data_IF_461573344183
#
_entry.id   IF_461573344183
#
_cell.length_a   1.000
_cell.length_b   1.000
_cell.length_c   1.000
_cell.angle_alpha   90.00
_cell.angle_beta   90.00
_cell.angle_gamma   90.00
#
_symmetry.space_group_name_H-M   'P 1'
#
loop_
_entity.id
_entity.type
_entity.pdbx_description
1 polymer ?
#
# COMPACT_ATOMS: atom_id res chain seq x y z
N UNK A 1 26.01 -1.46 -20.48
CA UNK A 1 25.84 -1.94 -19.09
C UNK A 1 26.42 -1.02 -17.96
N UNK A 2 26.34 -1.06 -17.13
CA UNK A 2 26.85 0.46 -16.12
C UNK A 2 28.02 -0.57 -15.20
N UNK A 3 28.86 0.17 -14.97
CA UNK A 3 29.95 -1.00 -14.09
C UNK A 3 29.42 -0.94 -12.53
N UNK A 4 29.05 -1.71 -11.81
CA UNK A 4 28.04 -1.94 -11.10
C UNK A 4 28.99 -1.95 -9.63
N UNK A 5 28.93 -1.46 -8.35
CA UNK A 5 29.81 -1.26 -7.45
C UNK A 5 29.73 -2.43 -6.53
N UNK A 6 28.27 -3.52 -6.79
CA UNK A 6 27.98 -4.46 -6.03
C UNK A 6 27.02 -5.22 -6.79
N UNK A 7 27.50 -6.12 -7.30
CA UNK A 7 26.60 -7.29 -7.96
C UNK A 7 26.21 -8.16 -7.53
N UNK A 8 26.23 -9.15 -6.07
CA UNK A 8 25.88 -9.47 -5.33
C UNK A 8 24.42 -8.76 -4.51
N UNK A 9 23.16 -9.32 -4.63
CA UNK A 9 22.22 -8.90 -3.88
C UNK A 9 21.39 -9.42 -3.40
N UNK A 10 20.85 -9.36 -2.32
CA UNK A 10 19.32 -9.69 -1.68
C UNK A 10 18.45 -8.71 -1.41
N UNK A 11 17.58 -9.06 -2.08
CA UNK A 11 16.09 -8.30 -1.80
C UNK A 11 15.11 -9.05 -0.60
N UNK A 12 14.54 -8.44 0.12
CA UNK A 12 13.16 -9.05 1.10
C UNK A 12 11.93 -8.32 0.36
N UNK A 13 10.96 -9.47 0.57
CA UNK A 13 9.95 -9.17 0.05
C UNK A 13 8.74 -10.05 1.13
N UNK A 14 7.68 -9.59 1.01
CA UNK A 14 6.20 -10.12 1.36
C UNK A 14 5.42 -10.69 0.44
N UNK A 15 4.75 -11.51 1.12
CA UNK A 15 4.25 -12.99 -0.20
C UNK A 15 2.79 -11.93 -0.43
N UNK A 16 2.99 -11.00 -1.04
CA UNK A 16 1.54 -10.13 -1.65
C UNK A 16 2.27 -10.19 -2.97
N UNK A 17 0.69 -10.22 -4.15
CA UNK A 17 0.89 -9.81 -5.72
C UNK A 17 1.85 -8.67 -6.33
N UNK A 18 1.79 -7.77 -5.32
CA UNK A 18 2.98 -6.53 -5.75
C UNK A 18 3.98 -7.01 -5.60
N UNK A 19 4.59 -7.25 -5.28
CA UNK A 19 6.15 -7.82 -5.15
C UNK A 19 6.54 -8.44 -6.86
N UNK A 20 5.63 -8.58 -7.27
CA UNK A 20 5.51 -8.87 -9.09
C UNK A 20 6.87 -8.39 -9.65
N UNK A 21 6.91 -7.50 -9.79
CA UNK A 21 8.02 -6.63 -10.47
C UNK A 21 9.58 -7.43 -9.66
N UNK A 22 9.87 -7.66 -8.88
CA UNK A 22 10.51 -8.17 -8.22
C UNK A 22 11.07 -9.86 -8.99
N UNK A 23 9.93 -10.46 -8.87
CA UNK A 23 10.02 -11.48 -9.45
C UNK A 23 10.52 -11.63 -10.44
N UNK A 24 9.33 -10.89 -11.61
CA UNK A 24 9.26 -10.67 -12.91
C UNK A 24 10.66 -10.47 -13.61
N UNK A 25 11.60 -9.52 -12.67
CA UNK A 25 12.71 -9.03 -12.87
C UNK A 25 13.76 -10.10 -12.67
N UNK A 26 13.71 -11.32 -11.56
CA UNK A 26 14.10 -12.28 -11.52
C UNK A 26 13.93 -12.99 -12.76
N UNK A 27 12.76 -13.50 -12.90
CA UNK A 27 12.72 -14.68 -13.93
C UNK A 27 12.72 -14.38 -15.57
N UNK A 28 12.83 -13.61 -15.77
CA UNK A 28 13.05 -13.44 -17.08
C UNK A 28 14.11 -12.28 -17.16
N UNK A 29 15.15 -12.76 -16.31
CA UNK A 29 16.58 -12.40 -16.41
C UNK A 29 16.88 -10.51 -16.46
N UNK A 30 15.90 -10.10 -16.33
CA UNK A 30 16.75 -8.46 -16.78
C UNK A 30 17.34 -8.15 -15.45
N UNK A 31 17.41 -8.54 -13.80
CA UNK A 31 18.72 -8.65 -13.36
C UNK A 31 19.87 -8.87 -13.92
N UNK A 32 20.00 -9.95 -14.77
CA UNK A 32 21.28 -10.36 -14.82
C UNK A 32 21.24 -9.58 -16.59
N UNK A 33 20.67 -9.05 -17.16
CA UNK A 33 20.84 -8.11 -18.10
C UNK A 33 21.45 -6.84 -17.92
N UNK A 34 22.05 -6.34 -16.88
CA UNK A 34 22.12 -5.24 -15.57
C UNK A 34 23.66 -5.59 -14.75
N UNK A 35 23.75 -6.80 -15.21
CA UNK A 35 25.11 -7.59 -14.26
C UNK A 35 24.74 -7.83 -12.72
N UNK A 36 23.51 -7.87 -12.42
CA UNK A 36 23.08 -8.33 -11.01
C UNK A 36 22.73 -9.81 -10.78
N UNK A 37 23.45 -10.03 -9.48
CA UNK A 37 23.11 -11.53 -9.02
C UNK A 37 21.90 -11.29 -7.87
N UNK A 38 20.71 -11.31 -8.07
CA UNK A 38 19.78 -11.43 -7.03
C UNK A 38 19.39 -12.58 -6.30
N UNK A 39 19.46 -12.51 -4.98
CA UNK A 39 18.12 -13.45 -4.02
C UNK A 39 17.49 -12.50 -3.77
N UNK A 40 16.20 -13.16 -3.82
CA UNK A 40 14.53 -12.66 -3.16
C UNK A 40 14.50 -13.68 -2.26
N UNK A 41 14.66 -13.06 -0.98
CA UNK A 41 14.47 -13.85 0.29
C UNK A 41 12.23 -13.16 0.58
N UNK A 42 11.73 -13.87 0.78
CA UNK A 42 9.91 -13.61 1.82
C UNK A 42 10.68 -13.63 3.06
N UNK A 43 10.50 -12.62 3.71
CA UNK A 43 10.34 -12.82 5.18
C UNK A 43 8.70 -12.90 5.76
N UNK A 44 9.16 -12.72 7.24
CA UNK A 44 8.10 -13.23 8.07
C UNK A 44 7.10 -12.39 8.69
N UNK A 45 7.23 -10.82 8.53
CA UNK A 45 6.52 -10.20 8.01
C UNK A 45 7.49 -8.32 8.02
N UNK A 46 6.61 -7.37 8.29
CA UNK A 46 7.57 -5.93 8.28
C UNK A 46 8.37 -5.42 8.77
N UNK A 47 8.34 -5.57 10.33
CA UNK A 47 8.99 -5.07 10.99
C UNK A 47 10.54 -6.34 10.66
N UNK A 48 10.57 -7.83 10.77
CA UNK A 48 11.67 -7.92 9.88
C UNK A 48 12.11 -7.60 8.50
N UNK A 49 11.73 -7.39 8.01
CA UNK A 49 11.71 -6.72 6.65
C UNK A 49 12.83 -5.35 6.73
N UNK A 50 12.12 -4.69 7.37
CA UNK A 50 12.85 -3.71 7.92
C UNK A 50 13.75 -3.44 8.52
N UNK A 51 13.81 -4.04 9.14
CA UNK A 51 15.12 -4.15 10.28
C UNK A 51 16.22 -4.83 9.56
N UNK A 52 16.16 -6.03 8.55
CA UNK A 52 16.66 -6.35 7.55
C UNK A 52 17.59 -5.49 6.84
N UNK A 53 16.82 -4.60 6.00
CA UNK A 53 17.40 -3.59 5.37
C UNK A 53 18.40 -2.84 6.15
N UNK A 54 17.80 -2.30 7.45
CA UNK A 54 18.45 -1.61 7.89
C UNK A 54 19.83 -1.90 8.45
N UNK A 55 19.81 -3.22 8.53
CA UNK A 55 21.19 -4.11 9.20
C UNK A 55 21.74 -4.23 8.37
N UNK A 56 21.64 -4.19 7.29
CA UNK A 56 22.67 -4.40 5.87
C UNK A 56 22.36 -5.93 5.90
N UNK A 57 21.42 -6.68 6.25
CA UNK A 57 20.67 -8.29 5.86
C UNK A 57 20.48 -8.12 4.38
N UNK A 58 19.70 -7.12 4.48
CA UNK A 58 18.88 -6.92 2.62
C UNK A 58 19.56 -5.61 2.28
N UNK A 59 19.78 -5.99 0.91
CA UNK A 59 20.52 -4.40 0.24
C UNK A 59 19.35 -3.87 -0.24
N UNK A 60 18.17 -4.31 -0.04
CA UNK A 60 17.03 -3.51 -0.61
C UNK A 60 15.43 -4.50 -0.19
N UNK A 61 14.69 -3.94 -0.43
CA UNK A 61 13.24 -4.64 -0.12
C UNK A 61 11.90 -4.03 -0.54
N UNK A 62 11.25 -4.90 -1.23
CA UNK A 62 10.02 -4.72 -1.06
C UNK A 62 9.17 -3.86 -0.40
N UNK A 63 8.88 -2.78 0.22
CA UNK A 63 8.48 -1.87 1.43
C UNK A 63 6.95 -1.68 1.20
N UNK A 64 6.58 -1.30 2.98
CA UNK A 64 5.27 -0.13 2.88
C UNK A 64 5.70 0.85 2.11
N UNK A 65 5.17 2.06 1.62
CA UNK A 65 5.83 2.88 1.61
C UNK A 65 5.71 3.85 2.50
N UNK A 66 4.82 3.74 3.70
CA UNK A 66 5.43 4.79 5.01
C UNK A 66 6.56 4.42 5.78
N UNK A 67 6.93 3.17 5.91
CA UNK A 67 8.47 2.32 6.51
C UNK A 67 9.55 3.50 6.02
N UNK A 68 9.91 3.61 4.66
CA UNK A 68 11.31 4.87 4.31
C UNK A 68 11.08 6.38 4.90
N UNK A 69 9.65 6.89 5.30
CA UNK A 69 9.09 7.87 5.38
C UNK A 69 9.33 7.80 6.91
N UNK A 70 9.01 6.96 8.28
CA UNK A 70 8.67 7.23 9.32
C UNK A 70 9.54 6.59 9.90
N UNK A 71 10.86 5.74 9.15
CA UNK A 71 11.84 5.75 9.60
C UNK A 71 13.10 6.87 9.84
N UNK A 72 12.32 7.79 8.83
CA UNK A 72 13.48 8.97 8.52
C UNK A 72 13.11 9.81 9.50
N UNK A 73 12.18 10.29 9.83
CA UNK A 73 11.57 10.86 10.89
C UNK A 73 11.47 10.52 11.82
N UNK A 74 11.88 9.39 12.41
CA UNK A 74 12.02 8.80 13.83
C UNK A 74 10.99 8.00 14.32
N UNK A 75 9.94 7.90 14.06
CA UNK A 75 8.89 7.21 13.89
C UNK A 75 8.98 5.79 14.09
N UNK A 76 9.34 5.06 15.70
CA UNK A 76 9.50 3.54 15.29
C UNK A 76 10.79 3.14 15.42
N UNK A 77 11.40 3.50 14.49
CA UNK A 77 13.21 2.92 14.37
C UNK A 77 13.27 4.67 13.88
N UNK A 78 14.96 4.76 13.59
CA UNK A 78 15.71 5.55 13.10
C UNK A 78 16.38 5.13 12.08
N UNK A 79 15.96 5.44 10.91
CA UNK A 79 17.06 5.29 10.05
C UNK A 79 17.07 6.18 8.96
N UNK A 80 17.58 6.45 7.77
CA UNK A 80 17.40 6.73 6.49
C UNK A 80 17.04 6.23 5.38
N UNK A 81 16.17 5.22 5.10
CA UNK A 81 15.98 4.91 3.62
C UNK A 81 15.19 5.53 3.09
N UNK A 82 15.53 5.42 1.51
CA UNK A 82 14.80 6.74 0.25
C UNK A 82 14.81 4.94 -0.86
N UNK A 83 13.30 5.72 -1.25
CA UNK A 83 12.59 4.75 -2.63
C UNK A 83 13.16 5.64 -3.76
N UNK A 84 13.52 4.87 -4.92
CA UNK A 84 13.90 5.34 -6.53
C UNK A 84 12.84 4.71 -7.30
N UNK A 85 12.07 4.12 -6.92
CA UNK A 85 10.70 3.00 -7.27
C UNK A 85 9.65 2.92 -6.46
N UNK A 86 8.38 3.22 -6.85
CA UNK A 86 7.27 3.04 -6.70
C UNK A 86 7.03 1.68 -7.44
N UNK A 87 6.18 0.65 -6.69
CA UNK A 87 6.10 -0.69 -7.10
C UNK A 87 4.85 -1.22 -7.77
N UNK A 88 3.98 -0.18 -7.71
CA UNK A 88 2.28 -0.15 -7.80
C UNK A 88 1.36 0.81 -7.62
N UNK A 89 0.45 0.87 -8.35
CA UNK A 89 -1.05 1.73 -8.15
C UNK A 89 -1.71 0.34 -7.12
N UNK A 90 -2.99 1.02 -6.48
CA UNK A 90 -3.79 0.03 -6.13
C UNK A 90 -3.88 -1.28 -5.35
N UNK A 91 -4.51 -2.40 -5.47
CA UNK A 91 -4.60 -3.90 -4.93
C UNK A 91 -4.93 -3.98 -3.78
N UNK A 92 -5.15 -3.22 -2.93
CA UNK A 92 -5.62 -3.86 -1.31
C UNK A 92 -6.73 -3.70 -1.45
N UNK A 93 -7.50 -4.58 -0.34
CA UNK A 93 -8.93 -4.52 -0.08
C UNK A 93 -9.38 -4.53 1.24
N UNK A 94 -10.56 -4.47 1.78
CA UNK A 94 -11.08 -4.70 2.98
C UNK A 94 -12.14 -5.41 2.88
N UNK A 95 -12.38 -6.74 3.62
CA UNK A 95 -12.86 -8.17 3.82
C UNK A 95 -12.87 -8.35 5.32
N UNK A 96 -14.91 -8.16 5.74
CA UNK A 96 -15.62 -8.79 6.62
C UNK A 96 -15.59 -10.28 6.54
N UNK A 97 -15.93 -11.01 8.12
CA UNK A 97 -16.54 -12.35 8.20
C UNK A 97 -17.79 -12.29 7.65
N UNK A 98 -18.22 -13.28 7.17
CA UNK A 98 -19.65 -13.63 6.29
C UNK A 98 -20.52 -13.49 7.51
N UNK A 99 -20.53 -13.72 8.87
CA UNK A 99 -21.30 -13.23 10.21
C UNK A 99 -21.31 -11.28 10.07
N UNK A 100 -20.27 -10.85 9.85
CA UNK A 100 -20.77 -8.92 9.46
C UNK A 100 -21.04 -9.00 8.28
N UNK A 101 -20.78 -9.83 7.29
CA UNK A 101 -21.71 -9.27 6.13
C UNK A 101 -23.03 -9.28 5.79
N UNK A 102 -23.28 -10.48 6.48
CA UNK A 102 -24.39 -11.11 5.88
C UNK A 102 -25.97 -9.61 7.07
N UNK A 103 -25.15 -9.12 8.45
CA UNK A 103 -25.75 -8.20 9.03
C UNK A 103 -25.48 -6.94 8.65
N UNK A 104 -24.48 -6.58 7.82
CA UNK A 104 -24.13 -5.51 7.45
C UNK A 104 -24.67 -5.56 5.84
N UNK A 105 -25.20 -6.23 5.34
CA UNK A 105 -25.89 -6.22 3.81
C UNK A 105 -27.05 -5.84 3.85
N UNK A 106 -27.79 -5.44 5.07
CA UNK A 106 -29.06 -5.37 5.18
C UNK A 106 -28.77 -3.50 4.97
N UNK A 107 -28.00 -2.97 5.55
CA UNK A 107 -27.53 -1.61 5.13
C UNK A 107 -26.75 -1.13 3.97
N UNK A 108 -26.80 -1.83 3.13
CA UNK A 108 -25.97 -1.58 1.68
C UNK A 108 -27.06 -1.32 0.70
N UNK A 109 -27.37 -0.52 -0.17
CA UNK A 109 -27.91 -0.58 -1.14
C UNK A 109 -27.58 -1.25 -2.18
N UNK A 110 -28.84 -2.21 -2.83
CA UNK A 110 -28.95 -3.14 -3.69
C UNK A 110 -29.35 -2.90 -5.32
N UNK A 111 -28.74 -3.06 -6.23
CA UNK A 111 -29.14 -2.55 -7.02
C UNK A 111 -31.16 -3.73 -7.53
N UNK A 112 -30.99 -3.39 -8.36
CA UNK A 112 -32.91 -4.31 -9.20
C UNK A 112 -32.45 -6.07 -9.47
N UNK A 113 -31.17 -6.37 -9.60
CA UNK A 113 -30.46 -7.44 -9.43
C UNK A 113 -30.30 -8.07 -8.51
N UNK A 114 -30.46 -7.42 -7.19
CA UNK A 114 -30.25 -7.79 -5.47
C UNK A 114 -28.40 -7.85 -5.44
N UNK A 115 -28.24 -6.97 -6.56
CA UNK A 115 -26.29 -7.34 -6.02
C UNK A 115 -25.95 -5.88 -5.01
N UNK A 116 -24.85 -5.89 -4.53
CA UNK A 116 -24.56 -4.41 -3.67
C UNK A 116 -24.52 -3.40 -4.97
N UNK A 117 -24.58 -2.25 -4.35
CA UNK A 117 -24.21 -1.22 -5.12
C UNK A 117 -22.60 -0.29 -4.30
N UNK A 118 -21.70 -0.71 -5.25
CA UNK A 118 -20.42 -0.14 -5.22
C UNK A 118 -19.92 1.20 -5.60
N UNK A 119 -19.53 1.86 -4.82
CA UNK A 119 -18.41 1.81 -3.48
C UNK A 119 -19.37 1.59 -2.46
N UNK A 120 -19.08 0.59 -1.45
CA UNK A 120 -19.83 0.37 -0.26
C UNK A 120 -19.60 1.23 0.97
N UNK A 121 -19.93 1.97 1.74
CA UNK A 121 -19.41 2.89 2.85
C UNK A 121 -19.72 2.10 3.80
N UNK A 122 -18.47 2.42 4.85
CA UNK A 122 -18.88 2.24 6.30
C UNK A 122 -19.61 2.78 7.12
N UNK A 123 -20.48 3.29 6.75
CA UNK A 123 -21.76 3.95 7.14
C UNK A 123 -22.39 2.19 7.42
N UNK A 124 -22.57 1.49 6.32
CA UNK A 124 -23.66 0.20 6.62
C UNK A 124 -22.53 -0.97 7.79
N UNK A 125 -21.50 -0.33 7.76
CA UNK A 125 -21.03 -1.26 8.82
C UNK A 125 -21.01 -0.47 10.34
N UNK A 126 -21.25 1.02 10.32
CA UNK A 126 -21.70 0.76 11.72
C UNK A 126 -22.81 0.94 12.71
N UNK A 127 -24.06 0.53 12.32
CA UNK A 127 -24.89 -0.29 13.09
C UNK A 127 -24.56 -1.68 13.59
N UNK A 128 -23.71 -2.40 13.06
CA UNK A 128 -22.56 -3.90 13.14
C UNK A 128 -22.43 -3.40 14.68
N UNK A 129 -21.18 -2.44 14.22
CA UNK A 129 -20.23 -2.07 15.50
C UNK A 129 -20.99 -1.40 16.29
N UNK A 130 -21.99 -0.81 16.26
CA UNK A 130 -22.65 -0.51 17.91
C UNK A 130 -23.17 -1.17 18.31
N UNK A 131 -23.91 -2.35 17.64
CA UNK A 131 -24.82 -3.21 18.18
C UNK A 131 -23.83 -4.30 19.27
N UNK A 132 -22.37 -4.47 18.40
CA UNK A 132 -21.71 -5.63 19.14
C UNK A 132 -21.11 -4.67 20.29
N UNK A 133 -20.79 -3.38 20.23
CA UNK A 133 -19.85 -2.51 21.40
C UNK A 133 -20.92 -2.07 22.89
N UNK A 134 -22.32 -2.54 22.06
CA UNK A 134 -23.69 -2.81 23.15
C UNK A 134 -23.55 -3.95 23.87
N UNK A 135 -23.03 -4.66 24.05
CA UNK A 135 -23.30 -5.77 23.89
C UNK A 135 -21.91 -6.16 24.57
N UNK A 136 -20.62 -5.32 24.96
CA UNK A 136 -19.46 -5.09 25.52
C UNK A 136 -18.81 -5.86 24.88
N UNK A 137 -18.74 -5.83 23.93
CA UNK A 137 -17.46 -7.02 23.40
C UNK A 137 -16.74 -5.29 21.98
N UNK A 138 -15.61 -5.61 21.99
CA UNK A 138 -14.34 -4.75 21.46
C UNK A 138 -15.39 -5.44 20.25
N UNK A 139 -14.95 -4.35 18.78
CA UNK A 139 -14.96 -4.56 17.62
C UNK A 139 -13.55 -4.18 16.86
N UNK A 140 -12.98 -5.72 16.62
CA UNK A 140 -11.26 -5.63 16.36
C UNK A 140 -11.00 -5.99 14.58
N UNK A 141 -10.48 -5.34 13.81
CA UNK A 141 -10.05 -5.24 12.56
C UNK A 141 -8.62 -5.14 13.06
N UNK A 142 -8.17 -6.17 11.51
CA UNK A 142 -6.71 -6.30 11.23
C UNK A 142 -6.06 -5.17 9.78
N UNK A 143 -4.77 -4.86 10.27
CA UNK A 143 -4.16 -4.42 9.53
C UNK A 143 -2.82 -4.89 9.71
N UNK A 144 -1.93 -4.38 8.71
CA UNK A 144 -0.36 -5.08 8.20
C UNK A 144 0.59 -4.73 9.41
N UNK A 145 0.25 -3.01 9.53
CA UNK A 145 1.51 -2.27 10.29
C UNK A 145 0.94 -0.65 10.54
N UNK A 146 1.80 -0.11 11.45
CA UNK A 146 1.37 1.22 11.61
C UNK A 146 1.44 2.09 10.44
N UNK A 147 2.66 1.65 9.94
CA UNK A 147 3.00 2.63 9.16
C UNK A 147 2.19 2.59 7.57
N UNK A 148 1.31 1.53 7.42
CA UNK A 148 1.10 0.93 6.10
C UNK A 148 0.08 1.60 5.37
N UNK A 149 0.01 1.89 4.04
CA UNK A 149 -1.65 2.12 3.14
C UNK A 149 -2.43 1.22 3.47
N UNK A 150 -2.11 0.12 4.30
CA UNK A 150 -3.91 -0.84 4.48
C UNK A 150 -4.18 0.10 5.98
N UNK A 151 -3.27 0.30 6.82
CA UNK A 151 -4.19 1.30 8.22
C UNK A 151 -4.53 2.03 7.76
N UNK A 152 -3.98 3.00 6.71
CA UNK A 152 -4.68 4.39 6.75
C UNK A 152 -5.70 4.54 5.62
N UNK A 153 -5.75 3.55 4.75
CA UNK A 153 -6.59 2.93 4.16
C UNK A 153 -8.08 2.75 4.83
N UNK A 154 -7.88 1.43 5.63
CA UNK A 154 -9.00 1.39 6.52
C UNK A 154 -9.84 2.49 7.62
N UNK A 155 -8.50 3.08 8.05
CA UNK A 155 -8.97 4.22 8.89
C UNK A 155 -10.08 5.35 8.30
N UNK A 156 -9.04 5.40 7.25
CA UNK A 156 -9.78 6.71 5.69
C UNK A 156 -11.05 5.97 5.37
N UNK A 157 -11.49 4.59 5.01
CA UNK A 157 -12.82 4.53 4.76
C UNK A 157 -13.86 4.33 6.32
N UNK A 158 -13.45 3.82 7.71
CA UNK A 158 -14.48 3.89 8.93
C UNK A 158 -14.92 5.32 8.96
N UNK A 159 -13.65 6.27 8.82
CA UNK A 159 -13.93 7.52 9.35
C UNK A 159 -14.33 8.36 8.49
N UNK A 160 -15.04 7.89 7.16
CA UNK A 160 -15.60 8.60 6.00
C UNK A 160 -16.91 7.89 6.45
N UNK A 161 -17.41 6.22 6.89
CA UNK A 161 -18.60 6.14 7.13
C UNK A 161 -19.23 6.76 8.40
N UNK A 162 -18.13 7.28 9.33
CA UNK A 162 -18.63 8.36 10.67
C UNK A 162 -18.20 7.26 11.84
N UNK A 163 -16.77 6.07 11.37
CA UNK A 163 -16.63 5.49 12.38
C UNK A 163 -15.21 6.03 12.93
N UNK A 164 -15.08 6.18 14.46
CA UNK A 164 -13.67 6.65 14.32
C UNK A 164 -12.50 5.23 15.03
N UNK A 165 -11.35 5.56 13.89
CA UNK A 165 -10.95 4.45 13.89
C UNK A 165 -9.45 4.25 15.32
N UNK A 166 -9.71 4.88 16.30
CA UNK A 166 -8.77 5.40 16.82
C UNK A 166 -7.26 6.57 16.43
N UNK A 167 -6.54 6.72 17.72
CA UNK A 167 -5.87 7.90 17.49
C UNK A 167 -4.04 7.05 18.75
N UNK A 168 -3.40 7.50 17.60
CA UNK A 168 -1.97 7.07 18.34
C UNK A 168 -1.50 8.70 19.27
N UNK A 169 -0.88 8.56 20.08
CA UNK A 169 -0.03 9.60 21.14
C UNK A 169 1.60 9.18 21.01
N UNK A 170 2.22 10.15 21.55
CA UNK A 170 3.68 9.57 21.97
C UNK A 170 3.89 8.35 23.02
N UNK A 171 2.67 8.66 23.86
CA UNK A 171 2.51 7.92 25.50
C UNK A 171 1.72 6.35 24.84
N UNK A 172 0.77 6.21 24.00
CA UNK A 172 0.27 5.14 23.09
C UNK A 172 0.23 5.23 21.74
N UNK A 173 1.21 4.47 21.48
CA UNK A 173 1.45 3.70 20.09
C UNK A 173 0.54 2.40 19.63
N UNK A 174 -0.35 2.53 20.35
CA UNK A 174 -1.35 1.15 19.78
C UNK A 174 -2.69 1.87 18.66
N UNK A 175 -2.61 2.94 18.47
CA UNK A 175 -3.61 3.79 17.66
C UNK A 175 -5.24 3.76 17.75
N UNK A 176 -5.16 3.44 18.91
CA UNK A 176 -6.21 2.65 19.80
C UNK A 176 -7.10 3.78 20.48
N UNK A 177 -6.99 5.00 20.74
CA UNK A 177 -7.24 5.97 21.99
C UNK A 177 -9.02 6.98 20.85
N UNK A 178 -9.79 6.62 22.23
CA UNK A 178 -11.18 7.20 21.05
C UNK A 178 -11.56 6.51 19.86
N UNK A 179 -11.29 5.00 20.30
CA UNK A 179 -11.49 4.37 18.73
C UNK A 179 -12.90 3.70 19.21
N UNK A 180 -14.06 3.56 18.07
CA UNK A 180 -15.29 2.87 18.11
C UNK A 180 -14.52 1.56 17.56
N UNK A 181 -13.81 1.34 16.73
CA UNK A 181 -12.94 -0.20 16.00
C UNK A 181 -11.67 0.14 16.15
N UNK A 182 -11.15 -1.14 17.13
CA UNK A 182 -10.02 -1.25 17.61
C UNK A 182 -8.96 -2.02 16.72
N UNK A 183 -8.03 -1.23 16.01
CA UNK A 183 -7.15 -2.28 14.97
C UNK A 183 -6.26 -2.68 15.48
N UNK A 184 -5.68 -4.09 14.78
CA UNK A 184 -4.51 -4.47 15.50
C UNK A 184 -3.56 -5.06 14.11
N UNK A 185 -2.45 -5.25 14.40
CA UNK A 185 -1.35 -5.83 13.57
C UNK A 185 -1.26 -7.42 12.67
N UNK A 186 -2.12 -8.00 11.94
CA UNK A 186 -1.74 -9.19 11.50
C UNK A 186 -0.56 -9.05 10.27
N UNK A 187 0.63 -9.97 10.23
CA UNK A 187 0.88 -10.14 8.95
C UNK A 187 -0.24 -10.72 7.81
N UNK A 188 0.19 -10.52 6.70
CA UNK A 188 -0.48 -10.82 5.25
C UNK A 188 -0.67 -11.68 5.23
N UNK A 189 -0.41 -12.87 5.07
CA UNK A 189 -0.70 -14.07 4.68
C UNK A 189 -1.50 -15.06 6.10
N UNK A 190 -1.40 -14.38 7.19
CA UNK A 190 -2.12 -14.49 8.29
C UNK A 190 -3.16 -14.71 8.34
N UNK A 191 -3.77 -13.07 7.71
CA UNK A 191 -5.34 -12.72 7.80
C UNK A 191 -6.66 -13.14 7.56
N UNK A 192 -6.28 -14.31 6.53
CA UNK A 192 -7.79 -15.29 6.50
C UNK A 192 -7.73 -16.03 7.64
N UNK A 193 -6.87 -16.49 7.61
CA UNK A 193 -6.74 -17.56 9.17
C UNK A 193 -7.02 -17.26 10.70
N UNK A 194 -6.89 -15.44 10.37
CA UNK A 194 -7.34 -14.80 12.07
C UNK A 194 -8.74 -14.59 12.04
N UNK A 195 -8.87 -14.00 10.73
CA UNK A 195 -10.59 -13.68 10.59
C UNK A 195 -11.11 -15.33 10.91
N UNK A 196 -10.93 -16.80 10.67
CA UNK A 196 -11.48 -17.52 10.69
C UNK A 196 -11.65 -18.30 11.88
N UNK A 197 -10.94 -17.82 12.28
CA UNK A 197 -10.67 -18.12 13.92
C UNK A 197 -11.46 -16.87 15.12
N UNK A 198 -12.40 -15.71 14.27
CA UNK A 198 -12.74 -15.02 14.91
C UNK A 198 -11.87 -14.02 15.77
N UNK A 199 -10.64 -13.77 15.95
CA UNK A 199 -10.10 -12.81 16.69
C UNK A 199 -10.26 -11.69 16.16
N UNK A 200 -10.57 -11.39 14.66
CA UNK A 200 -10.41 -10.43 13.88
C UNK A 200 -12.32 -10.02 13.57
N UNK A 201 -12.84 -9.53 13.13
CA UNK A 201 -14.16 -9.02 12.60
C UNK A 201 -13.86 -8.93 10.91
N UNK A 202 -13.20 -8.02 10.47
CA UNK A 202 -12.29 -8.27 8.89
C UNK A 202 -10.63 -7.36 9.31
N UNK A 203 -10.40 -7.27 7.77
CA UNK A 203 -9.18 -6.47 7.67
C UNK A 203 -9.27 -6.16 6.44
N UNK A 204 -8.11 -4.94 6.41
CA UNK A 204 -7.76 -4.39 5.26
C UNK A 204 -6.19 -5.15 4.84
N UNK A 205 -6.17 -5.56 3.50
CA UNK A 205 -4.96 -6.14 3.04
C UNK A 205 -4.64 -6.20 1.76
N UNK A 206 -3.77 -6.48 0.97
CA UNK A 206 -3.32 -6.48 -0.72
C UNK A 206 -3.32 -8.26 -0.45
N UNK A 207 -3.19 -7.82 -1.83
CA UNK A 207 -4.11 -9.18 -2.35
C UNK A 207 -2.66 -10.47 -2.94
N UNK A 208 -2.96 -11.58 -2.51
CA UNK A 208 -4.23 -12.35 -3.08
C UNK A 208 -5.21 -12.80 -1.57
N UNK A 209 -4.92 -11.86 -0.82
CA UNK A 209 -5.65 -12.86 0.44
C UNK A 209 -7.09 -12.23 0.80
N UNK A 210 -7.72 -11.05 0.18
CA UNK A 210 -8.73 -10.91 -0.07
C UNK A 210 -10.01 -11.69 -0.62
N UNK A 211 -9.02 -12.38 -1.87
CA UNK A 211 -9.59 -12.94 -2.58
C UNK A 211 -9.26 -14.37 -1.76
N UNK A 212 -8.57 -14.90 -1.57
CA UNK A 212 -8.49 -15.86 -0.55
C UNK A 212 -9.21 -16.77 0.25
N UNK A 213 -9.68 -15.57 1.11
CA UNK A 213 -10.79 -15.26 1.99
C UNK A 213 -12.44 -15.94 1.38
N UNK A 214 -12.25 -15.07 0.38
CA UNK A 214 -13.62 -15.63 -0.48
C UNK A 214 -13.51 -17.26 -1.03
N UNK A 215 -12.12 -17.67 -1.72
CA UNK A 215 -12.09 -18.84 -2.21
C UNK A 215 -12.57 -20.18 -0.96
N UNK A 216 -11.98 -19.44 0.51
CA UNK A 216 -12.55 -20.41 1.31
C UNK A 216 -13.52 -20.34 1.88
N UNK A 217 -14.67 -19.25 1.67
CA UNK A 217 -15.74 -19.13 2.22
C UNK A 217 -15.65 -18.80 3.31
N UNK A 218 -14.57 -18.04 4.01
CA UNK A 218 -14.53 -17.59 5.68
C UNK A 218 -14.86 -16.03 5.13
N UNK A 219 -14.98 -14.84 4.17
CA UNK A 219 -14.89 -13.90 4.49
C UNK A 219 -15.62 -13.17 3.57
N UNK A 220 -15.98 -11.93 3.15
CA UNK A 220 -16.05 -10.97 1.67
C UNK A 220 -15.45 -9.88 2.20
N UNK A 221 -15.04 -9.45 0.77
CA UNK A 221 -14.28 -8.60 0.76
C UNK A 221 -15.44 -7.19 0.74
N UNK A 222 -15.70 -6.33 0.96
CA UNK A 222 -16.69 -4.69 1.10
C UNK A 222 -16.44 -4.16 0.16
N UNK A 223 -14.90 -3.52 -0.13
CA UNK A 223 -14.71 -2.63 -1.31
C UNK A 223 -12.87 -2.25 -1.30
N UNK A 224 -12.61 -2.09 -2.43
CA UNK A 224 -11.10 -2.20 -2.74
C UNK A 224 -10.97 -0.57 -2.96
N UNK A 225 -9.26 -1.05 -2.88
CA UNK A 225 -8.38 0.87 -2.20
C UNK A 225 -8.79 1.52 -3.46
N UNK A 226 -8.97 0.75 -4.77
CA UNK A 226 -9.13 1.60 -6.25
C UNK A 226 -10.75 2.59 -5.86
N UNK A 227 -11.82 2.01 -5.07
CA UNK A 227 -13.10 2.47 -4.59
C UNK A 227 -12.57 3.56 -3.54
N UNK A 228 -11.75 3.33 -2.59
CA UNK A 228 -11.67 4.33 -1.96
C UNK A 228 -10.89 5.60 -2.11
N UNK A 229 -9.37 5.46 -3.10
CA UNK A 229 -8.89 6.36 -3.72
C UNK A 229 -8.48 5.73 -4.86
N UNK A 230 -9.01 5.84 -5.84
CA UNK A 230 -8.78 5.45 -7.30
C UNK A 230 -7.05 5.83 -7.60
N UNK A 231 -6.68 4.65 -7.94
CA UNK A 231 -5.06 5.36 -8.83
C UNK A 231 -4.50 5.22 -7.37
N UNK A 232 -4.48 4.93 -5.93
CA UNK A 232 -3.62 5.32 -5.01
C UNK A 232 -2.44 4.58 -5.36
N UNK A 233 -1.12 5.13 -4.69
CA UNK A 233 -0.04 4.57 -4.59
C UNK A 233 0.05 3.75 -3.55
N UNK A 234 1.03 2.80 -3.34
CA UNK A 234 0.80 1.64 -2.69
C UNK A 234 2.45 1.56 -2.09
N UNK A 235 2.94 0.21 -2.63
CA UNK A 235 4.40 0.02 -2.24
C UNK A 235 5.46 0.18 -2.97
N UNK A 236 6.44 0.59 -2.37
CA UNK A 236 7.91 1.06 -3.04
C UNK A 236 9.04 0.10 -2.81
N UNK A 237 10.32 0.13 -3.77
CA UNK A 237 11.46 -0.31 -3.62
C UNK A 237 11.73 0.61 -2.34
N UNK A 238 12.46 0.08 -1.28
CA UNK A 238 13.19 0.49 -0.30
C UNK A 238 14.72 0.42 0.18
N UNK A 239 15.44 1.35 -0.06
CA UNK A 239 17.08 1.07 0.34
C UNK A 239 17.58 1.95 0.88
N UNK A 240 18.84 1.68 2.02
CA UNK A 240 19.33 2.67 2.54
C UNK A 240 20.08 3.73 1.53
N UNK A 241 19.93 4.83 2.82
CA UNK A 241 21.24 6.33 2.03
C UNK A 241 22.29 5.84 1.69
N UNK A 242 23.19 5.05 2.46
CA UNK A 242 24.07 4.80 2.63
C UNK A 242 23.98 4.22 1.64
N UNK A 243 23.95 2.87 1.19
CA UNK A 243 23.61 2.31 0.07
C UNK A 243 24.00 2.47 -1.28
N UNK A 244 22.56 3.56 -1.65
CA UNK A 244 22.53 4.32 -2.66
C UNK A 244 23.74 5.26 -3.37
N UNK A 245 24.30 6.22 -2.02
CA UNK A 245 25.71 6.83 -2.64
C UNK A 245 26.92 5.79 -2.58
N UNK A 246 27.34 4.65 -1.71
CA UNK A 246 27.94 3.69 -1.98
C UNK A 246 27.71 2.83 -3.26
N UNK A 247 26.59 2.79 -3.76
CA UNK A 247 26.57 1.87 -5.03
C UNK A 247 25.61 2.51 -6.44
N UNK A 248 26.01 3.69 -6.26
CA UNK A 248 25.05 4.33 -7.36
C UNK A 248 24.69 4.03 -8.58
N UNK A 249 26.03 3.24 -9.17
CA UNK A 249 25.58 2.30 -10.41
C UNK A 249 24.38 0.96 -9.88
N UNK A 250 25.23 0.79 -9.48
CA UNK A 250 24.08 -1.10 -8.34
C UNK A 250 22.79 -0.25 -8.37
N UNK A 251 22.44 0.63 -7.95
CA UNK A 251 21.11 1.53 -7.66
C UNK A 251 20.37 2.03 -9.07
N UNK A 252 21.10 2.58 -10.06
CA UNK A 252 20.34 2.47 -11.84
C UNK A 252 20.22 1.40 -11.99
N UNK A 253 21.08 0.17 -11.70
CA UNK A 253 20.78 -0.98 -12.46
C UNK A 253 19.78 -1.81 -11.94
N UNK A 254 19.31 -2.00 -10.81
CA UNK A 254 18.56 -2.15 -9.85
C UNK A 254 16.76 -1.48 -10.51
N UNK A 255 16.83 -0.16 -10.46
CA UNK A 255 15.78 0.31 -10.81
C UNK A 255 15.17 0.37 -12.77
N UNK A 256 16.60 0.28 -13.04
CA UNK A 256 16.22 -0.16 -14.41
C UNK A 256 15.71 -1.17 -14.65
N UNK A 257 16.08 -2.69 -14.17
CA UNK A 257 15.55 -4.00 -14.26
C UNK A 257 13.77 -4.08 -13.62
N UNK A 258 13.83 -3.05 -12.63
CA UNK A 258 12.52 -2.97 -12.17
C UNK A 258 11.64 -2.15 -12.80
N UNK A 259 12.18 -1.23 -13.87
CA UNK A 259 10.93 -0.59 -14.92
C UNK A 259 10.95 -1.66 -15.81
N UNK A 260 11.77 -2.27 -16.09
CA UNK A 260 11.28 -3.36 -17.29
C UNK A 260 10.63 -4.16 -16.89
N UNK A 261 10.51 -5.06 -15.66
CA UNK A 261 9.62 -5.64 -14.96
C UNK A 261 7.90 -4.96 -14.77
N UNK A 262 8.06 -3.59 -14.58
CA UNK A 262 6.68 -3.19 -14.79
C UNK A 262 6.23 -2.94 -15.93
N UNK A 263 6.97 -2.43 -16.86
CA UNK A 263 6.64 -2.30 -18.66
C UNK A 263 6.35 -3.83 -19.02
N UNK A 264 6.69 -4.94 -18.62
CA UNK A 264 6.14 -6.10 -19.04
C UNK A 264 4.65 -6.55 -18.33
N UNK A 265 4.76 -6.05 -17.15
CA UNK A 265 3.42 -6.74 -16.66
C UNK A 265 1.85 -6.06 -16.87
N UNK A 266 2.33 -4.86 -17.53
CA UNK A 266 1.21 -3.92 -18.16
C UNK A 266 1.01 -3.64 -19.48
N UNK A 267 2.23 -4.57 -20.32
CA UNK A 267 2.04 -4.33 -22.02
C UNK A 267 1.27 -4.54 -22.16
N UNK A 268 0.46 -4.54 -23.72
CA UNK A 268 -0.25 -5.32 -24.43
C UNK A 268 -1.45 -5.42 -23.78
N UNK A 269 -2.70 -4.28 -23.01
CA UNK A 269 -3.44 -4.81 -22.61
C UNK A 269 -3.27 -5.65 -21.18
N UNK A 270 -2.16 -5.73 -20.66
CA UNK A 270 -1.65 -7.06 -19.32
C UNK A 270 -2.29 -8.40 -20.44
N UNK A 271 -1.06 -8.54 -21.17
CA UNK A 271 -1.10 -9.72 -21.71
C UNK A 271 -0.39 -10.67 -21.35
N UNK A 272 0.65 -10.30 -20.35
CA UNK A 272 1.43 -10.82 -19.72
C UNK A 272 0.93 -11.86 -18.70
N UNK A 273 -0.17 -11.18 -18.13
CA UNK A 273 -0.22 -11.49 -15.93
C UNK A 273 -1.00 -12.51 -16.07
N UNK A 274 -1.32 -13.50 -17.01
CA UNK A 274 -1.17 -15.20 -17.06
C UNK A 274 -0.13 -15.66 -16.60
N UNK A 275 1.06 -15.78 -17.84
CA UNK A 275 2.61 -15.49 -16.81
C UNK A 275 2.80 -15.14 -15.32
N UNK A 276 2.49 -14.02 -15.58
CA UNK A 276 2.94 -13.37 -13.84
C UNK A 276 2.04 -14.43 -13.23
N UNK A 277 1.08 -14.25 -12.98
CA UNK A 277 0.50 -15.02 -12.47
C UNK A 277 1.03 -16.67 -11.78
N UNK A 278 1.25 -17.58 -12.98
CA UNK A 278 2.28 -18.71 -12.75
C UNK A 278 3.32 -18.34 -12.27
N UNK A 279 4.08 -17.61 -12.47
CA UNK A 279 5.53 -17.09 -11.58
C UNK A 279 5.13 -16.97 -9.87
N UNK A 280 3.81 -16.17 -9.61
CA UNK A 280 4.00 -15.56 -8.43
C UNK A 280 2.97 -17.19 -7.67
N UNK A 281 2.63 -17.84 -8.08
CA UNK A 281 1.85 -18.97 -7.75
C UNK A 281 2.54 -19.83 -6.97
N UNK A 282 4.43 -19.56 -7.61
CA UNK A 282 5.12 -20.68 -6.68
C UNK A 282 5.30 -20.62 -5.32
N UNK A 283 5.79 -21.60 -4.93
CA UNK A 283 5.50 -21.40 -3.14
C UNK A 283 7.40 -20.25 -2.92
N UNK A 284 8.20 -20.15 -3.62
CA UNK A 284 8.96 -19.54 -3.41
C UNK A 284 8.98 -17.49 -3.72
N UNK A 285 7.19 -17.62 -4.20
CA UNK A 285 6.81 -16.44 -4.02
C UNK A 285 5.86 -15.90 -3.24
N UNK A 286 4.69 -15.50 -3.89
CA UNK A 286 3.51 -15.89 -2.87
C UNK A 286 2.79 -16.98 -2.34
N UNK A 287 2.92 -18.11 -3.54
CA UNK A 287 1.96 -19.52 -3.30
C UNK A 287 0.89 -20.05 -2.97
N UNK A 288 0.04 -19.15 -3.35
CA UNK A 288 -1.40 -19.24 -3.27
C UNK A 288 -1.92 -19.98 -4.51
N UNK A 289 -2.94 -20.42 -4.58
CA UNK A 289 -3.66 -20.73 -6.13
C UNK A 289 -3.52 -20.00 -7.12
N UNK A 290 -3.50 -20.40 -8.36
CA UNK A 290 -3.30 -19.71 -9.62
C UNK A 290 -4.86 -19.04 -9.70
N UNK A 291 -5.73 -19.35 -9.70
CA UNK A 291 -7.14 -19.05 -10.04
C UNK A 291 -7.22 -17.96 -8.61
N UNK A 292 -6.96 -18.10 -7.46
CA UNK A 292 -6.98 -16.62 -6.63
C UNK A 292 -5.92 -15.12 -7.11
N UNK A 293 -4.82 -15.63 -7.46
CA UNK A 293 -4.08 -14.27 -7.32
C UNK A 293 -4.69 -14.16 -8.82
N UNK A 294 -4.91 -14.88 -10.13
CA UNK A 294 -5.38 -14.51 -10.96
C UNK A 294 -6.58 -13.65 -10.97
N UNK A 295 -7.61 -13.89 -10.12
CA UNK A 295 -9.10 -12.87 -10.25
C UNK A 295 -8.27 -11.19 -10.16
N UNK A 296 -7.46 -10.73 -9.32
CA UNK A 296 -7.45 -9.45 -9.19
C UNK A 296 -6.18 -8.94 -10.31
N UNK A 297 -5.17 -10.07 -10.52
CA UNK A 297 -3.97 -10.07 -11.24
C UNK A 297 -4.50 -9.60 -13.24
N UNK A 298 -5.65 -10.32 -13.13
CA UNK A 298 -6.15 -10.07 -14.93
C UNK A 298 -7.25 -9.20 -14.80
N UNK A 299 -7.68 -8.47 -13.76
CA UNK A 299 -8.73 -7.45 -13.94
C UNK A 299 -9.94 -7.41 -13.50
N UNK A 300 -10.30 -8.83 -12.85
CA UNK A 300 -11.53 -8.64 -11.99
C UNK A 300 -11.17 -9.20 -10.87
N UNK A 301 -12.81 -8.71 -9.78
CA UNK A 301 -12.49 -8.61 -8.31
C UNK A 301 -13.82 -9.38 -7.85
N UNK A 302 -13.80 -10.39 -7.20
CA UNK A 302 -14.82 -11.43 -6.53
C UNK A 302 -14.86 -10.74 -5.28
N UNK A 303 -16.01 -9.99 -4.75
CA UNK A 303 -16.78 -9.78 -3.73
C UNK A 303 -17.48 -10.69 -2.89
N UNK A 304 -18.98 -10.98 -2.92
CA UNK A 304 -19.55 -12.03 -1.92
C UNK A 304 -19.44 -13.01 -3.33
N UNK A 305 -19.00 -14.71 -3.22
CA UNK A 305 -18.88 -15.50 -3.94
C UNK A 305 -20.21 -15.48 -4.68
N UNK A 306 -19.22 -15.56 -6.14
CA UNK A 306 -20.24 -15.08 -7.29
C UNK A 306 -20.52 -14.32 -7.84
N UNK A 307 -19.62 -13.14 -6.66
CA UNK A 307 -20.38 -11.26 -7.28
C UNK A 307 -18.71 -11.10 -8.34
N UNK A 308 -18.61 -11.37 -9.09
CA UNK A 308 -17.07 -11.05 -9.81
C UNK A 308 -17.56 -9.98 -10.56
N UNK A 309 -16.38 -8.90 -10.52
CA UNK A 309 -16.73 -7.53 -11.29
C UNK A 309 -15.73 -7.26 -11.85
N UNK A 310 -15.71 -6.91 -13.34
CA UNK A 310 -14.28 -6.37 -13.52
C UNK A 310 -13.88 -4.78 -12.95
N UNK A 311 -12.86 -4.88 -13.05
CA UNK A 311 -12.24 -3.90 -12.28
C UNK A 311 -10.58 -3.84 -13.10
N UNK A 312 -10.38 -3.25 -14.24
CA UNK A 312 -9.25 -3.96 -15.17
C UNK A 312 -7.68 -3.24 -14.69
N UNK A 313 -7.94 -1.89 -13.92
CA UNK A 313 -6.67 -1.23 -12.85
C UNK A 313 -6.58 -1.47 -11.29
N UNK A 314 -7.48 -2.84 -11.26
CA UNK A 314 -7.49 -2.99 -9.98
C UNK A 314 -5.66 -3.17 -9.36
N UNK A 315 -4.86 -3.78 -10.28
CA UNK A 315 -3.18 -4.04 -10.33
C UNK A 315 -2.66 -3.39 -11.14
N UNK A 316 -2.23 -2.09 -10.85
CA UNK A 316 -1.30 -1.37 -12.27
C UNK A 316 0.10 -1.39 -11.39
N UNK A 317 1.36 -2.08 -12.68
CA UNK A 317 2.36 -1.69 -12.56
C UNK A 317 3.39 -0.72 -13.20
N UNK A 318 2.63 -0.24 -14.31
CA UNK A 318 3.64 0.56 -15.00
C UNK A 318 2.77 1.39 -15.65
N UNK A 319 1.50 1.41 -15.92
CA UNK A 319 0.31 2.95 -16.66
C UNK A 319 0.20 3.10 -15.53
N UNK A 320 0.21 4.86 -16.14
CA UNK A 320 -0.02 6.44 -15.11
C UNK A 320 1.02 6.43 -14.54
N UNK A 321 1.87 6.26 -14.54
CA UNK A 321 3.44 6.73 -14.16
C UNK A 321 3.57 6.06 -12.89
N UNK A 322 3.04 4.97 -13.18
CA UNK A 322 3.18 3.94 -11.59
C UNK A 322 4.22 3.96 -10.95
N UNK A 323 5.00 3.82 -11.59
CA UNK A 323 6.56 3.34 -11.25
C UNK A 323 7.46 4.79 -10.82
N UNK A 324 6.46 5.98 -11.10
CA UNK A 324 7.69 6.92 -10.42
C UNK A 324 6.92 7.64 -9.11
N UNK A 325 8.36 7.53 -8.38
CA UNK A 325 8.49 8.45 -6.84
C UNK A 325 7.65 9.62 -6.67
N UNK A 326 6.54 9.95 -6.80
CA UNK A 326 6.07 11.60 -6.61
C UNK A 326 6.03 11.64 -5.19
N UNK A 327 6.89 12.73 -5.17
CA UNK A 327 6.76 13.60 -3.98
C UNK A 327 5.30 13.55 -2.94
N UNK A 328 4.48 14.35 -4.33
CA UNK A 328 3.10 14.57 -3.35
C UNK A 328 2.47 12.98 -2.91
N UNK A 329 2.90 12.05 -3.36
CA UNK A 329 2.10 9.83 -2.74
C UNK A 329 2.87 10.33 -1.31
N UNK A 330 4.70 10.67 -0.95
CA UNK A 330 4.71 10.67 0.02
C UNK A 330 4.33 11.61 0.87
N UNK A 331 4.06 13.13 0.82
CA UNK A 331 3.65 14.28 1.45
C UNK A 331 1.71 13.60 2.08
N UNK A 332 1.09 12.54 1.09
CA UNK A 332 -0.37 11.80 1.77
C UNK A 332 -0.45 10.90 2.81
N UNK A 333 1.02 10.05 2.69
CA UNK A 333 1.62 9.22 4.26
C UNK A 333 1.58 9.92 5.14
N UNK A 334 2.44 11.23 5.24
CA UNK A 334 3.06 12.12 6.26
C UNK A 334 1.59 12.69 6.71
N UNK A 335 0.63 13.46 5.70
CA UNK A 335 -0.69 14.15 6.27
C UNK A 335 -1.25 12.67 6.91
N UNK A 336 -1.33 11.77 6.54
CA UNK A 336 -2.42 10.23 7.19
C UNK A 336 -1.66 10.11 8.69
N UNK A 337 0.08 9.74 8.65
CA UNK A 337 0.49 10.49 10.13
C UNK A 337 0.19 11.40 10.91
N UNK A 338 -0.17 12.61 10.88
CA UNK A 338 -0.20 13.70 11.53
C UNK A 338 -2.08 13.27 11.81
N UNK A 339 -2.91 12.94 10.46
CA UNK A 339 -4.50 13.01 10.66
C UNK A 339 -4.69 12.30 11.90
N UNK A 340 -3.99 10.90 12.45
CA UNK A 340 -4.26 9.84 12.97
C UNK A 340 -3.12 10.24 14.60
N UNK A 341 -2.43 11.30 14.42
CA UNK A 341 -1.18 11.34 15.66
C UNK A 341 -0.42 10.37 15.85
N UNK A 342 0.55 9.73 14.76
CA UNK A 342 1.56 9.03 14.78
C UNK A 342 2.81 10.48 14.14
N UNK A 343 2.41 11.41 14.20
CA UNK A 343 3.06 12.81 14.48
C UNK A 343 2.27 13.25 14.93
N UNK A 344 2.66 13.78 16.30
CA UNK A 344 1.70 14.32 17.58
C UNK A 344 1.84 15.99 17.53
N UNK A 345 2.61 16.67 16.23
CA UNK A 345 2.45 18.40 16.51
C UNK A 345 1.85 18.47 15.30
N UNK A 346 1.71 19.26 15.15
CA UNK A 346 1.32 20.09 13.60
C UNK A 346 2.37 20.55 12.86
N UNK A 347 2.79 20.29 11.79
CA UNK A 347 3.82 21.04 11.10
C UNK A 347 3.32 21.86 9.63
N UNK A 348 4.65 22.48 9.10
CA UNK A 348 4.39 23.73 8.37
C UNK A 348 3.95 22.94 6.70
N UNK A 349 3.55 23.09 5.90
CA UNK A 349 3.31 22.62 4.92
C UNK A 349 4.59 22.11 4.35
N UNK A 350 5.59 22.96 4.32
CA UNK A 350 6.70 22.90 3.64
C UNK A 350 7.86 21.81 4.25
N UNK A 351 7.38 21.16 5.84
CA UNK A 351 7.87 20.10 6.31
C UNK A 351 7.43 19.04 6.06
N UNK A 352 6.41 18.45 5.27
CA UNK A 352 5.94 17.76 4.32
C UNK A 352 6.79 17.54 2.85
N UNK A 353 6.97 18.82 2.21
CA UNK A 353 7.65 18.65 0.83
C UNK A 353 9.30 18.40 1.25
N UNK A 354 9.90 18.93 2.65
CA UNK A 354 11.42 18.62 3.09
C UNK A 354 11.17 17.17 3.11
N UNK A 355 10.28 16.96 3.93
CA UNK A 355 10.58 15.07 3.97
C UNK A 355 10.66 14.32 2.96
N UNK A 356 9.49 14.52 1.84
CA UNK A 356 8.75 13.66 0.69
C UNK A 356 10.81 13.43 -0.03
N UNK A 357 11.65 15.11 -0.24
CA UNK A 357 12.46 15.15 -0.83
C UNK A 357 13.83 14.67 -0.22
N UNK A 358 13.49 14.30 0.53
CA UNK A 358 14.69 13.28 1.25
C UNK A 358 14.84 11.67 1.08
N UNK A 359 13.29 11.55 1.09
CA UNK A 359 12.73 10.10 0.77
C UNK A 359 13.04 9.66 -0.39
N UNK A 360 11.99 10.15 -1.23
CA UNK A 360 11.63 9.80 -2.12
C UNK A 360 12.45 10.52 -3.48
N UNK A 361 12.97 9.73 -4.39
CA UNK A 361 14.27 9.91 -5.30
C UNK A 361 14.02 9.75 -7.17
N UNK A 362 13.06 10.60 -7.16
CA UNK A 362 11.88 10.38 -8.58
C UNK A 362 13.48 11.01 -9.80
N UNK A 363 14.76 11.57 -9.34
CA UNK A 363 15.75 11.88 -10.04
C UNK A 363 16.63 10.75 -10.16
N UNK A 364 16.81 9.30 -9.24
CA UNK A 364 17.75 8.50 -9.40
C UNK A 364 16.78 7.45 -10.72
N UNK A 365 15.06 7.39 -10.54
CA UNK A 365 14.06 6.93 -11.25
C UNK A 365 14.68 7.45 -12.69
N UNK A 366 14.59 8.85 -12.79
CA UNK A 366 14.47 9.53 -14.54
C UNK A 366 15.91 9.32 -14.92
N UNK A 367 17.01 9.06 -13.89
CA UNK A 367 17.94 9.11 -14.58
C UNK A 367 18.05 7.26 -15.53
N UNK A 368 17.62 6.55 -14.19
CA UNK A 368 17.07 4.71 -15.21
C UNK A 368 16.25 4.71 -16.01
N UNK A 369 15.35 5.50 -16.28
CA UNK A 369 14.27 5.56 -17.28
C UNK A 369 15.05 5.80 -18.57
N UNK A 370 16.06 7.18 -18.25
CA UNK A 370 16.93 7.57 -19.51
C UNK A 370 17.84 7.06 -20.18
N UNK A 371 17.99 5.61 -19.30
CA UNK A 371 19.23 4.65 -19.74
C UNK A 371 18.28 3.73 -20.45
N UNK A 372 17.63 3.35 -20.07
CA UNK A 372 16.57 2.00 -20.82
C UNK A 372 15.90 3.13 -21.86
N UNK A 373 15.53 4.37 -22.14
CA UNK A 373 15.07 4.75 -23.72
C UNK A 373 16.20 4.90 -24.28
N UNK A 374 17.57 5.05 -24.15
CA UNK A 374 18.85 5.28 -24.87
C UNK A 374 18.96 4.18 -25.39
N UNK A 375 18.96 2.95 -24.38
CA UNK A 375 19.41 1.77 -25.35
C UNK A 375 18.07 0.97 -25.90
N UNK A 376 16.96 2.15 -25.97
CA UNK A 376 15.75 1.10 -26.79
C UNK A 376 15.13 0.37 -26.15
N UNK A 377 14.82 0.15 -24.88
CA UNK A 377 14.10 -0.75 -24.08
C UNK A 377 12.97 -0.49 -23.46
N UNK A 378 12.67 1.20 -23.53
CA UNK A 378 11.74 1.91 -22.87
C UNK A 378 11.07 3.37 -24.14
N UNK A 379 10.31 3.58 -23.80
CA UNK A 379 9.81 4.81 -25.15
C UNK A 379 9.88 5.96 -23.78
N UNK A 380 9.96 6.99 -24.87
CA UNK A 380 10.58 8.29 -24.34
C UNK A 380 9.11 8.80 -23.87
N UNK A 381 8.18 8.75 -24.42
CA UNK A 381 6.98 9.12 -24.11
C UNK A 381 6.22 8.56 -22.19
N UNK A 382 6.96 7.71 -22.26
CA UNK A 382 6.30 6.55 -21.07
C UNK A 382 6.57 6.97 -19.72
N UNK A 383 7.61 8.16 -19.90
CA UNK A 383 7.91 8.75 -18.43
C UNK A 383 7.85 10.41 -18.27
N UNK A 384 7.36 10.55 -17.17
CA UNK A 384 7.03 12.34 -16.69
C UNK A 384 8.26 13.10 -16.41
N UNK A 385 9.39 13.18 -18.02
CA UNK A 385 10.20 14.20 -17.48
C UNK A 385 10.23 15.26 -16.90
N UNK A 386 9.25 16.50 -17.18
CA UNK A 386 8.80 17.77 -17.25
C UNK A 386 8.04 17.82 -15.27
N UNK A 387 8.08 16.75 -15.24
CA UNK A 387 6.84 16.79 -13.83
C UNK A 387 7.88 17.61 -12.56
N UNK A 388 6.94 18.45 -11.59
CA UNK A 388 7.52 19.22 -10.29
C UNK A 388 7.86 17.70 -9.32
N UNK A 389 7.15 16.90 -9.81
CA UNK A 389 6.96 15.52 -8.37
C UNK A 389 6.07 15.71 -8.12
N UNK A 390 5.07 16.37 -8.11
CA UNK A 390 3.79 16.95 -7.42
C UNK A 390 2.71 16.25 -8.60
N UNK A 391 1.70 15.37 -8.16
CA UNK A 391 0.53 15.16 -8.78
C UNK A 391 -0.14 16.58 -9.00
N UNK A 392 -1.00 16.97 -10.22
CA UNK A 392 -2.10 17.41 -9.98
C UNK A 392 -3.48 17.18 -8.72
N UNK A 393 -3.79 18.16 -8.36
CA UNK A 393 -5.53 17.81 -6.83
C UNK A 393 -6.20 16.60 -7.44
N UNK A 394 -5.84 15.25 -6.53
CA UNK A 394 -6.37 13.84 -6.62
C UNK A 394 -8.15 14.18 -5.91
N UNK A 395 -9.23 13.94 -6.90
CA UNK A 395 -10.60 14.45 -6.26
C UNK A 395 -11.41 12.57 -6.10
N UNK A 396 -10.59 11.77 -6.72
CA UNK A 396 -11.37 10.76 -6.51
C UNK A 396 -11.45 9.83 -5.40
N UNK A 397 -11.27 10.42 -4.21
CA UNK A 397 -11.82 9.95 -2.86
C UNK A 397 -13.00 9.28 -2.40
N UNK A 398 -13.64 8.53 -1.95
CA UNK A 398 -15.21 8.16 -1.24
C UNK A 398 -15.55 9.18 -0.88
N UNK A 399 -15.04 10.21 0.14
CA UNK A 399 -16.16 11.02 0.49
C UNK A 399 -15.70 12.55 -0.32
N UNK A 400 -15.12 12.51 -1.31
CA UNK A 400 -14.85 13.37 -2.46
C UNK A 400 -14.45 14.55 -1.87
N UNK A 401 -13.33 14.29 -0.84
CA UNK A 401 -12.36 15.31 -0.71
C UNK A 401 -11.07 15.37 -1.41
N UNK A 402 -10.61 16.41 -1.72
CA UNK A 402 -9.83 16.58 -2.83
C UNK A 402 -8.44 16.68 -2.27
N UNK A 403 -7.62 16.07 -2.55
CA UNK A 403 -5.99 16.28 -1.85
C UNK A 403 -5.10 16.75 -2.98
N UNK A 404 -4.70 18.04 -2.26
CA UNK A 404 -3.39 18.48 -3.00
C UNK A 404 -2.41 18.38 -2.10
N UNK A 405 -1.61 17.87 -2.94
CA UNK A 405 -0.02 17.78 -1.85
C UNK A 405 0.76 19.04 -1.55
N UNK A 406 -0.04 20.01 -2.28
CA UNK A 406 1.10 21.35 -1.74
C UNK A 406 0.47 22.02 -0.62
N UNK A 407 -0.44 21.79 -0.32
CA UNK A 407 -1.35 21.97 0.48
C UNK A 407 -1.72 21.18 2.14
N UNK A 408 -0.93 20.34 2.53
CA UNK A 408 -1.52 19.25 3.40
C UNK A 408 -2.63 19.61 4.70
N UNK A 409 -1.69 20.45 5.33
CA UNK A 409 -2.72 21.43 6.45
C UNK A 409 -4.08 21.39 5.70
N UNK A 410 -4.62 22.29 4.82
CA UNK A 410 -5.83 21.99 4.06
C UNK A 410 -6.45 21.13 4.13
N UNK A 411 -5.84 20.12 3.49
CA UNK A 411 -6.08 18.87 3.19
C UNK A 411 -6.47 18.26 4.48
N UNK A 412 -5.89 18.57 5.26
CA UNK A 412 -6.76 17.73 7.19
C UNK A 412 -7.35 18.56 7.87
N UNK A 413 -7.96 19.79 7.12
CA UNK A 413 -8.79 20.65 7.86
C UNK A 413 -10.44 20.22 7.22
N UNK A 414 -9.98 19.64 6.09
CA UNK A 414 -11.31 19.08 5.55
C UNK A 414 -12.65 17.82 6.36
N UNK A 415 -11.31 17.00 7.34
CA UNK A 415 -12.08 15.67 7.73
C UNK A 415 -12.78 15.63 8.86
N UNK A 416 -14.02 15.54 9.44
CA UNK A 416 -15.15 15.66 10.44
C UNK A 416 -14.24 14.66 11.39
N UNK A 417 -13.55 13.82 11.16
CA UNK A 417 -12.70 12.70 12.36
C UNK A 417 -11.06 12.75 11.92
N UNK A 418 -10.74 13.40 12.56
CA UNK A 418 -8.96 13.52 12.66
C UNK A 418 -8.42 14.55 13.38
N UNK A 419 -7.03 14.70 13.49
CA UNK A 419 -6.55 15.84 13.93
C UNK A 419 -6.43 16.95 13.19
N UNK A 420 -6.63 17.96 13.53
CA UNK A 420 -6.50 19.30 12.88
C UNK A 420 -6.09 20.35 13.44
N UNK A 421 -5.25 21.07 12.57
CA UNK A 421 -4.21 22.73 13.26
C UNK A 421 -3.41 22.03 14.59
N UNK A 422 -3.36 22.49 15.58
CA UNK A 422 -2.70 22.11 16.76
C UNK A 422 -2.94 20.79 17.85
N UNK A 423 -4.33 20.64 17.31
CA UNK A 423 -5.31 19.94 18.38
C UNK A 423 -4.01 18.38 18.26
N UNK A 424 -3.94 17.75 19.10
CA UNK A 424 -3.33 16.85 19.93
C UNK A 424 -3.74 15.78 20.68
N UNK A 425 -3.40 14.52 20.96
CA UNK A 425 -3.99 13.92 21.22
C UNK A 425 -2.93 13.20 22.85
N UNK A 426 -3.79 13.43 24.31
CA UNK A 426 -3.68 13.49 25.17
C UNK A 426 -4.16 12.44 25.93
N UNK A 427 -3.81 11.57 26.47
CA UNK A 427 -4.24 10.43 27.62
C UNK A 427 -5.62 9.34 26.78
N UNK A 428 -6.74 9.62 26.85
CA UNK A 428 -8.27 9.37 26.29
C UNK A 428 -8.65 10.41 25.30
N UNK A 429 -8.27 11.46 25.53
CA UNK A 429 -8.85 12.95 24.62
C UNK A 429 -8.12 13.43 23.67
N UNK A 430 -8.86 13.62 22.36
CA UNK A 430 -8.31 14.52 21.62
C UNK A 430 -8.58 15.92 22.11
N UNK A 431 -7.54 16.51 22.26
CA UNK A 431 -7.37 17.94 22.38
C UNK A 431 -7.40 19.08 21.50
N UNK A 432 -8.23 20.27 21.59
CA UNK A 432 -8.86 21.36 20.72
C UNK A 432 -8.06 22.73 20.74
#
# INVERSE_FOLDING_TARGET
MLDVEKDELKFGFIKLTDMAPLAVAYERGYFEDEGLFVTLEAQANWKVLLDGVIDGQLDGAHMLAGQPLAATIGFGTEAHIITPFSMDLNGNGITVSNEIWEEMKQYVPHDEAGKPIHPISAAALKPVVERIRSEGKPFNMGMVFPVSTHNYELRYWLAAGGLKPGYYSPENITGQIDADVLLSVTPPPQMPATLEAGTIYGYCVGEPWNQQAVFKGIGVPVITDYQIWKNNPEKVFGITKEFAEENPNTTLAIVKALIRAAIWLDENDNANRPEAVEILSRPEYVGADYDVIANSMTGTFEFEKGDKREIPDFNVFFRYYATYPYYSDAVWYLSQMRRWGQISEQKPDSWYDEVAQKVYRPDIYLQAARLLVDEGLANEEDFPWDTSGYRDPQGEFIDGVTFDGRAPNAYLEQFPIGLKGDQTVVGAEVQG
#
